data_IF_226339353769
#
_entry.id   IF_226339353769
#
_cell.length_a   1.000
_cell.length_b   1.000
_cell.length_c   1.000
_cell.angle_alpha   90.00
_cell.angle_beta   90.00
_cell.angle_gamma   90.00
#
_symmetry.space_group_name_H-M   'P 1'
#
loop_
_entity.id
_entity.type
_entity.pdbx_description
1 polymer ?
#
# COMPACT_ATOMS: atom_id res chain seq x y z
N UNK A 1 -13.90 2.81 -8.07
CA UNK A 1 -14.63 1.81 -7.18
C UNK A 1 -14.26 0.09 -6.71
N UNK A 2 -14.40 0.33 -5.68
CA UNK A 2 -13.31 -1.03 -5.17
C UNK A 2 -14.16 -2.08 -5.27
N UNK A 3 -13.54 -2.82 -5.61
CA UNK A 3 -13.84 -4.80 -6.14
C UNK A 3 -14.06 -5.42 -5.35
N UNK A 4 -15.10 -6.21 -4.68
CA UNK A 4 -15.40 -7.35 -3.81
C UNK A 4 -14.91 -8.39 -4.39
N UNK A 5 -14.22 -9.18 -3.74
CA UNK A 5 -13.71 -10.69 -4.36
C UNK A 5 -13.85 -11.79 -3.53
N UNK A 6 -13.85 -13.15 -3.52
CA UNK A 6 -13.91 -13.99 -2.67
C UNK A 6 -12.56 -15.02 -2.87
N UNK A 7 -11.27 -14.83 -2.46
CA UNK A 7 -10.38 -15.09 -2.02
C UNK A 7 -9.53 -16.01 -1.42
N UNK A 8 -9.13 -17.59 -1.53
CA UNK A 8 -9.03 -18.03 -0.59
C UNK A 8 -10.25 -18.43 0.80
N UNK A 9 -11.21 -17.93 0.49
CA UNK A 9 -12.84 -18.21 1.49
C UNK A 9 -12.41 -16.77 2.17
N UNK A 10 -11.90 -15.79 2.35
CA UNK A 10 -12.17 -14.58 2.42
C UNK A 10 -12.73 -13.28 1.95
N UNK A 11 -13.56 -12.60 1.99
CA UNK A 11 -14.03 -11.24 1.65
C UNK A 11 -13.15 -10.61 1.76
N UNK A 12 -12.78 -10.21 0.71
CA UNK A 12 -11.79 -8.65 -0.14
C UNK A 12 -12.20 -7.89 -1.09
N UNK A 13 -11.75 -6.63 -0.91
CA UNK A 13 -12.23 -5.52 -1.17
C UNK A 13 -11.54 -4.89 -1.68
N UNK A 14 -10.66 -4.78 -2.63
CA UNK A 14 -9.58 -4.00 -3.09
C UNK A 14 -9.85 -2.63 -3.95
N UNK A 15 -9.25 -1.70 -4.04
CA UNK A 15 -9.36 -0.63 -4.94
C UNK A 15 -10.32 0.34 -3.71
N UNK A 16 -10.15 0.63 -2.34
CA UNK A 16 -10.58 1.28 -1.85
C UNK A 16 -10.09 3.14 -1.76
N UNK A 17 -8.79 3.08 -1.84
CA UNK A 17 -7.99 4.09 -2.52
C UNK A 17 -8.62 4.55 -3.86
N UNK A 18 -9.08 5.53 -4.17
CA UNK A 18 -8.98 6.45 -5.32
C UNK A 18 -8.05 7.40 -6.16
N UNK A 19 -6.91 6.56 -5.43
CA UNK A 19 -5.88 7.63 -5.88
C UNK A 19 -4.38 7.14 -5.64
N UNK A 20 -2.88 7.66 -6.28
CA UNK A 20 -1.92 7.54 -5.81
C UNK A 20 -1.42 8.77 -4.81
N UNK A 21 -0.64 7.79 -4.00
CA UNK A 21 -0.17 8.78 -2.17
C UNK A 21 0.99 8.43 -2.37
N UNK A 22 1.85 8.38 -1.50
CA UNK A 22 3.32 8.50 -1.11
C UNK A 22 2.77 8.65 0.38
N UNK A 23 3.09 7.57 0.82
CA UNK A 23 3.32 7.74 2.93
C UNK A 23 4.79 7.80 3.55
N UNK A 24 5.14 8.85 4.01
CA UNK A 24 6.75 8.76 4.35
C UNK A 24 6.21 8.09 6.13
N UNK A 25 7.21 7.34 6.11
CA UNK A 25 7.08 6.61 7.45
C UNK A 25 8.63 6.66 7.98
N UNK A 26 8.37 8.02 9.22
CA UNK A 26 9.40 8.00 10.47
C UNK A 26 9.84 6.80 10.72
N UNK A 27 10.82 6.10 10.91
CA UNK A 27 11.25 4.97 11.81
C UNK A 27 11.85 6.17 12.26
N UNK A 28 12.06 5.36 13.66
CA UNK A 28 13.05 6.34 14.90
C UNK A 28 14.27 7.01 14.84
N UNK A 29 15.16 6.60 13.52
CA UNK A 29 16.28 7.53 12.98
C UNK A 29 16.66 7.54 11.58
N UNK A 30 15.28 7.05 10.72
CA UNK A 30 15.40 7.08 9.13
C UNK A 30 13.60 7.32 8.92
N UNK A 31 13.55 8.74 8.28
CA UNK A 31 12.39 8.25 6.93
C UNK A 31 12.20 7.60 5.64
N UNK A 32 11.13 6.73 5.65
CA UNK A 32 11.43 5.73 4.16
C UNK A 32 10.18 6.66 3.73
N UNK A 33 9.90 6.20 2.09
CA UNK A 33 9.00 7.19 1.11
C UNK A 33 8.43 5.30 0.81
N UNK A 34 7.29 5.50 1.26
CA UNK A 34 6.87 4.07 0.73
C UNK A 34 5.35 4.86 -0.03
N UNK A 35 5.80 3.78 -1.23
CA UNK A 35 4.05 4.15 -2.32
C UNK A 35 3.51 3.58 -2.01
N UNK A 36 2.06 4.18 -2.12
CA UNK A 36 0.51 3.69 -1.56
C UNK A 36 0.29 2.71 -2.71
N UNK A 37 0.47 1.42 -2.81
CA UNK A 37 -0.16 0.49 -3.51
C UNK A 37 -1.60 0.39 -3.93
N UNK A 38 -2.16 -0.29 -2.68
CA UNK A 38 -3.52 0.02 -2.46
C UNK A 38 -3.97 -0.05 -0.97
N UNK A 39 -5.42 0.20 -0.87
CA UNK A 39 -6.04 0.32 1.01
C UNK A 39 -7.36 -0.80 0.04
N UNK A 40 -7.18 -2.50 0.92
CA UNK A 40 -8.03 -3.41 0.36
C UNK A 40 -8.85 -3.72 2.06
N UNK A 41 -9.78 -4.48 2.32
CA UNK A 41 -10.62 -4.93 3.52
C UNK A 41 -10.58 -6.24 3.45
N UNK A 42 -10.33 -7.33 4.01
CA UNK A 42 -9.94 -8.48 4.21
C UNK A 42 -11.03 -9.05 5.30
N UNK A 43 -11.83 -9.97 5.29
CA UNK A 43 -13.16 -10.03 6.64
C UNK A 43 -13.09 -9.04 7.50
N UNK A 44 -13.88 -7.72 6.75
CA UNK A 44 -13.92 -6.54 7.95
C UNK A 44 -12.87 -5.81 8.42
N UNK A 45 -12.02 -6.52 8.28
CA UNK A 45 -10.41 -5.40 8.70
C UNK A 45 -9.45 -4.88 7.49
N UNK A 46 -9.15 -3.75 7.65
CA UNK A 46 -8.60 -2.95 6.55
C UNK A 46 -7.47 -2.77 7.01
N UNK A 47 -7.05 -3.00 5.74
CA UNK A 47 -5.54 -2.88 5.80
C UNK A 47 -4.72 -2.60 4.13
N UNK A 48 -3.74 -2.30 4.43
CA UNK A 48 -2.90 -1.09 3.30
C UNK A 48 -1.67 -1.75 3.00
N UNK A 49 -1.39 -2.06 1.63
CA UNK A 49 -0.30 -2.04 1.24
C UNK A 49 0.80 -1.14 0.32
N UNK A 50 1.94 -1.24 0.88
CA UNK A 50 3.26 0.07 0.55
C UNK A 50 4.52 -0.49 0.11
N UNK A 51 5.09 -0.21 -0.80
CA UNK A 51 6.23 -0.30 -1.31
C UNK A 51 6.92 0.60 -1.20
N UNK A 52 8.24 0.22 -0.78
CA UNK A 52 9.30 1.02 -0.38
C UNK A 52 10.34 1.57 -1.73
N UNK A 53 10.51 2.78 -1.81
CA UNK A 53 10.99 3.58 -2.89
C UNK A 53 12.09 3.11 -2.85
N UNK A 54 13.10 2.97 -1.32
CA UNK A 54 14.24 2.49 -1.70
C UNK A 54 14.76 0.96 -1.90
N UNK A 55 13.56 0.09 -1.24
CA UNK A 55 14.30 -1.13 -1.33
C UNK A 55 13.28 -2.13 -1.97
N UNK A 56 12.48 -1.10 -2.96
CA UNK A 56 11.12 -2.20 -3.28
C UNK A 56 10.90 -3.19 -3.20
N UNK A 57 10.53 -3.37 -1.82
CA UNK A 57 10.00 -4.18 -0.60
C UNK A 57 7.95 -3.92 -0.02
N UNK A 58 7.70 -4.93 -0.79
CA UNK A 58 6.25 -4.72 -0.25
C UNK A 58 6.36 -4.75 1.26
N UNK A 59 5.55 -3.89 1.79
CA UNK A 59 4.72 -3.60 3.22
C UNK A 59 3.62 -3.80 3.48
N UNK A 60 3.05 -4.05 4.37
CA UNK A 60 1.61 -4.70 4.63
C UNK A 60 1.43 -4.03 6.31
N UNK A 61 0.56 -2.85 6.26
CA UNK A 61 -0.19 -2.80 7.53
C UNK A 61 -2.02 -2.90 7.91
N UNK A 62 -2.18 -2.85 8.99
CA UNK A 62 -3.63 -2.98 9.39
C UNK A 62 -3.67 -0.96 9.29
N UNK A 63 -4.60 -0.80 8.57
CA UNK A 63 -5.05 0.84 8.13
C UNK A 63 -6.23 0.92 9.05
N UNK A 64 -5.90 1.59 10.16
CA UNK A 64 -6.77 2.53 10.83
C UNK A 64 -6.80 4.19 10.64
N UNK A 65 -8.14 4.22 10.19
CA UNK A 65 -8.78 6.10 9.97
C UNK A 65 -8.90 6.44 11.42
N UNK A 66 -8.26 6.73 12.08
CA UNK A 66 -8.21 7.45 13.78
C UNK A 66 -8.63 9.34 12.98
N UNK A 67 -9.82 9.28 13.21
CA UNK A 67 -10.68 10.20 12.89
C UNK A 67 -9.52 11.65 13.64
N UNK A 68 -9.06 11.78 14.39
CA UNK A 68 -8.53 12.71 15.52
C UNK A 68 -7.40 13.79 14.77
N UNK A 69 -6.94 13.12 13.99
CA UNK A 69 -5.82 13.86 13.51
C UNK A 69 -5.08 13.79 11.96
N UNK A 70 -5.26 14.46 11.48
CA UNK A 70 -4.57 14.58 9.65
C UNK A 70 -3.39 13.40 9.46
N UNK A 71 -3.00 12.73 10.41
CA UNK A 71 -2.40 11.19 10.13
C UNK A 71 -2.70 9.74 10.41
N UNK A 72 -2.06 8.84 9.28
CA UNK A 72 -2.80 7.90 9.28
C UNK A 72 -1.87 7.09 10.08
N UNK A 73 -2.38 6.58 10.60
CA UNK A 73 -2.03 5.80 11.82
C UNK A 73 -1.95 4.13 11.39
N UNK A 74 -0.80 3.46 11.20
CA UNK A 74 -0.46 1.96 10.60
C UNK A 74 0.33 1.49 11.46
N UNK A 75 -0.01 0.22 11.76
CA UNK A 75 -0.02 -0.21 13.09
C UNK A 75 0.78 -2.21 12.02
N UNK A 76 1.59 -2.42 12.66
CA UNK A 76 2.31 -3.24 11.95
C UNK A 76 1.39 -4.91 12.23
N UNK A 77 1.36 -5.93 11.19
CA UNK A 77 0.86 -7.43 11.61
C UNK A 77 1.89 -8.12 11.96
N UNK A 78 1.30 -8.33 13.82
CA UNK A 78 2.28 -8.81 14.36
C UNK A 78 2.02 -10.33 13.87
N UNK A 79 1.19 -11.07 13.65
CA UNK A 79 0.94 -12.06 13.58
C UNK A 79 1.67 -12.92 12.23
N UNK A 80 2.31 -13.39 12.41
CA UNK A 80 3.14 -13.86 10.82
C UNK A 80 2.28 -14.66 9.71
N UNK A 81 1.27 -15.79 10.55
CA UNK A 81 0.04 -16.44 9.99
C UNK A 81 -0.65 -15.57 8.99
N UNK A 82 -1.11 -14.60 10.04
CA UNK A 82 -2.12 -13.61 9.33
C UNK A 82 -0.93 -12.36 8.15
N UNK A 83 -0.05 -12.37 8.37
CA UNK A 83 0.89 -11.74 7.26
C UNK A 83 0.74 -12.66 5.73
N UNK A 84 1.43 -13.42 6.35
CA UNK A 84 1.41 -14.57 4.88
C UNK A 84 0.20 -15.15 4.45
N UNK A 85 -0.48 -15.14 4.47
CA UNK A 85 -2.19 -14.92 4.71
C UNK A 85 -2.52 -13.69 3.62
N UNK A 86 -2.41 -12.15 4.07
CA UNK A 86 -2.60 -11.70 3.94
C UNK A 86 -2.02 -10.67 2.35
N UNK A 87 -0.75 -10.90 2.29
CA UNK A 87 0.30 -11.49 1.39
C UNK A 87 0.05 -12.06 0.15
N UNK A 88 -0.51 -13.30 0.20
CA UNK A 88 -1.20 -14.55 -0.27
C UNK A 88 -2.08 -14.04 -1.34
N UNK A 89 -3.36 -13.00 -0.38
CA UNK A 89 -4.21 -12.32 -1.08
C UNK A 89 -3.74 -11.45 -1.77
N UNK A 90 -3.05 -10.65 -1.51
CA UNK A 90 -2.72 -9.07 -1.83
C UNK A 90 -1.64 -9.88 -2.98
N UNK A 91 -0.80 -10.32 -3.65
CA UNK A 91 -0.24 -10.97 -4.51
C UNK A 91 -0.92 -11.73 -5.74
N UNK A 92 -1.70 -12.01 -5.13
CA UNK A 92 -3.12 -12.69 -6.37
C UNK A 92 -3.78 -11.68 -7.32
N UNK A 93 -3.88 -10.30 -6.53
CA UNK A 93 -4.76 -8.96 -7.22
C UNK A 93 -3.33 -8.03 -7.56
N UNK A 94 -2.27 -8.07 -6.63
CA UNK A 94 -1.24 -7.45 -7.32
C UNK A 94 0.09 -8.44 -7.56
N UNK A 95 -0.02 -8.42 -8.99
CA UNK A 95 1.31 -9.23 -9.22
C UNK A 95 2.75 -8.39 -9.70
N UNK A 96 3.83 -8.68 -9.78
CA UNK A 96 4.84 -8.43 -9.66
C UNK A 96 5.07 -6.83 -11.09
N UNK A 97 4.39 -7.77 -12.56
CA UNK A 97 4.06 -6.10 -13.10
C UNK A 97 3.48 -5.44 -12.89
N UNK A 98 2.23 -5.40 -11.94
CA UNK A 98 1.22 -5.11 -11.60
C UNK A 98 2.23 -3.66 -10.46
N UNK A 99 3.06 -4.19 -9.93
CA UNK A 99 3.49 -3.32 -8.77
C UNK A 99 4.63 -2.55 -9.42
N UNK A 100 5.57 -3.41 -10.57
CA UNK A 100 6.87 -2.55 -11.50
C UNK A 100 5.90 -1.14 -12.05
N UNK A 101 4.89 -1.73 -12.83
CA UNK A 101 4.01 -0.70 -13.51
C UNK A 101 3.17 0.93 -12.39
N UNK A 102 3.08 0.28 -11.81
CA UNK A 102 2.78 0.78 -10.43
C UNK A 102 4.18 2.16 -9.97
N UNK A 103 5.50 1.62 -9.94
CA UNK A 103 6.24 2.42 -9.53
C UNK A 103 6.77 3.33 -10.65
N UNK A 104 7.26 2.83 -11.82
CA UNK A 104 7.34 3.61 -12.81
C UNK A 104 5.89 4.39 -13.11
N UNK A 105 5.10 4.17 -12.66
CA UNK A 105 3.82 5.54 -12.81
C UNK A 105 5.07 6.67 -12.01
N UNK A 106 4.89 6.31 -10.49
CA UNK A 106 5.08 7.02 -9.51
C UNK A 106 6.38 8.10 -10.34
N UNK A 107 7.64 7.05 -10.54
CA UNK A 107 9.05 7.16 -10.80
C UNK A 107 8.61 8.47 -12.34
N UNK A 108 7.62 8.36 -13.06
CA UNK A 108 7.25 9.08 -14.07
C UNK A 108 6.49 10.81 -13.26
N UNK A 109 5.63 10.54 -12.74
CA UNK A 109 5.11 11.70 -12.37
C UNK A 109 6.44 12.86 -11.48
N UNK A 110 7.29 12.29 -11.25
CA UNK A 110 8.20 12.80 -10.52
C UNK A 110 9.52 13.55 -11.41
N UNK A 111 9.65 12.65 -12.42
CA UNK A 111 10.37 13.48 -13.48
C UNK A 111 10.46 14.50 -14.39
N UNK A 112 8.82 14.43 -13.93
CA UNK A 112 8.27 15.52 -14.70
C UNK A 112 7.84 16.76 -14.18
N UNK A 113 8.61 16.62 -12.87
CA UNK A 113 8.54 18.19 -12.30
C UNK A 113 9.99 18.39 -12.40
N UNK A 114 11.14 17.84 -12.76
CA UNK A 114 12.31 18.82 -12.90
C UNK A 114 12.27 18.82 -14.10
N UNK A 115 11.60 19.57 -14.96
CA UNK A 115 11.99 19.76 -16.05
C UNK A 115 11.16 21.07 -16.44
N UNK A 116 11.36 21.78 -15.30
CA UNK A 116 10.63 23.54 -15.28
C UNK A 116 12.01 24.17 -15.97
N UNK A 117 12.78 24.26 -17.15
CA UNK A 117 13.65 24.86 -17.80
C UNK A 117 13.86 26.22 -17.10
N UNK A 118 14.59 26.79 -17.09
CA UNK A 118 15.09 28.35 -17.17
C UNK A 118 16.11 28.33 -17.60
#
# INVERSE_FOLDING_TARGET
MAEKFNLHGHEVEFGKNEGKAIIEIGFDDNTDQCYLIDIFTVDETDYVALLSSESSQVYLFYYNDSFDNDEINLEIIEDEEEMDEIFHLFSHYWDEEALDNLVEDYESDMDDEDMIDE
#
